data_IF_390313228269
#
_entry.id   IF_390313228269
#
_cell.length_a   1.000
_cell.length_b   1.000
_cell.length_c   1.000
_cell.angle_alpha   90.00
_cell.angle_beta   90.00
_cell.angle_gamma   90.00
#
_symmetry.space_group_name_H-M   'P 1'
#
loop_
_entity.id
_entity.type
_entity.pdbx_description
1 polymer ?
#
# COMPACT_ATOMS: atom_id res chain seq x y z
N UNK A 1 -36.10 10.22 3.31
CA UNK A 1 -34.82 10.62 2.51
C UNK A 1 -34.30 9.07 2.36
N UNK A 2 -34.28 8.37 1.22
CA UNK A 2 -34.13 7.08 0.53
C UNK A 2 -32.46 7.28 0.67
N UNK A 3 -31.78 6.41 1.66
CA UNK A 3 -30.32 6.32 1.85
C UNK A 3 -30.07 5.74 -0.13
N UNK A 4 -29.19 6.55 -0.68
CA UNK A 4 -28.94 6.21 -2.09
C UNK A 4 -28.20 4.82 -1.57
N UNK A 5 -28.23 3.93 -2.25
CA UNK A 5 -27.48 2.56 -2.04
C UNK A 5 -26.31 2.75 -2.74
N UNK A 6 -25.44 1.43 -2.22
CA UNK A 6 -23.92 1.57 -2.97
C UNK A 6 -23.90 1.57 -4.10
N UNK A 7 -22.73 2.82 -5.60
CA UNK A 7 -22.78 2.20 -6.67
C UNK A 7 -21.30 1.93 -6.66
N UNK A 8 -20.99 0.56 -7.12
CA UNK A 8 -19.90 0.28 -7.39
C UNK A 8 -19.71 0.16 -9.02
N UNK A 9 -18.20 0.55 -8.93
CA UNK A 9 -17.43 1.15 -10.29
C UNK A 9 -16.48 0.10 -10.63
N UNK A 10 -16.69 -0.42 -11.97
CA UNK A 10 -15.32 -1.11 -12.40
C UNK A 10 -15.15 -0.48 -13.81
N UNK A 11 -13.52 -0.47 -13.83
CA UNK A 11 -13.10 -0.04 -14.63
C UNK A 11 -11.74 -1.09 -15.36
N UNK A 12 -11.89 -2.29 -16.70
CA UNK A 12 -11.14 -3.34 -16.64
C UNK A 12 -10.38 -3.13 -18.13
N UNK A 13 -9.13 -3.65 -18.15
CA UNK A 13 -8.27 -3.52 -19.54
C UNK A 13 -7.45 -5.09 -19.60
N UNK A 14 -7.50 -5.26 -21.11
CA UNK A 14 -6.67 -7.21 -21.03
C UNK A 14 -5.64 -6.49 -21.21
N UNK A 15 -4.72 -5.54 -21.99
CA UNK A 15 -3.41 -5.30 -22.01
C UNK A 15 -2.67 -4.25 -21.16
N UNK A 16 -3.37 -2.75 -21.05
CA UNK A 16 -2.61 -1.30 -20.40
C UNK A 16 -4.09 -1.15 -19.77
N UNK A 17 -3.93 -0.55 -18.38
CA UNK A 17 -4.64 0.56 -17.71
C UNK A 17 -3.85 1.56 -17.38
N UNK A 18 -3.97 2.71 -17.85
CA UNK A 18 -2.91 3.66 -18.13
C UNK A 18 -3.97 4.94 -17.39
N UNK A 19 -3.63 5.62 -15.58
CA UNK A 19 -4.54 6.80 -15.34
C UNK A 19 -3.57 8.32 -15.35
N UNK A 20 -4.02 9.43 -16.61
CA UNK A 20 -3.29 10.43 -15.79
C UNK A 20 -3.53 11.43 -15.77
N UNK A 21 -3.05 12.36 -15.12
CA UNK A 21 -4.01 13.96 -14.34
C UNK A 21 -4.69 14.10 -13.33
N UNK A 22 -5.49 14.86 -13.03
CA UNK A 22 -6.37 14.38 -11.44
C UNK A 22 -7.57 13.56 -12.36
N UNK A 23 -7.44 12.46 -11.34
CA UNK A 23 -8.97 11.53 -11.36
C UNK A 23 -9.54 11.71 -10.33
N UNK A 24 -10.81 11.61 -10.26
CA UNK A 24 -12.15 11.97 -9.10
C UNK A 24 -13.15 10.94 -9.26
N UNK A 25 -13.28 10.57 -8.55
CA UNK A 25 -14.61 9.50 -8.43
C UNK A 25 -15.33 10.00 -6.99
N UNK A 26 -16.43 10.49 -7.65
CA UNK A 26 -16.99 10.80 -6.26
C UNK A 26 -18.65 10.63 -6.56
N UNK A 27 -18.83 9.31 -6.12
CA UNK A 27 -20.10 8.87 -5.52
C UNK A 27 -20.75 9.01 -4.63
N UNK A 28 -22.19 9.40 -4.84
CA UNK A 28 -23.43 9.69 -3.87
C UNK A 28 -23.25 8.77 -2.46
N UNK A 29 -22.65 7.73 -2.52
CA UNK A 29 -22.79 6.41 -1.26
C UNK A 29 -21.30 6.63 -0.85
N UNK A 30 -21.01 6.86 0.46
CA UNK A 30 -19.69 6.83 0.86
C UNK A 30 -19.22 4.79 1.35
N UNK A 31 -20.09 4.39 1.06
CA UNK A 31 -20.44 2.61 0.86
C UNK A 31 -19.96 2.30 -0.51
N UNK A 32 -19.61 2.49 -1.11
CA UNK A 32 -19.41 2.33 -2.63
C UNK A 32 -18.19 1.92 -3.05
N UNK A 33 -17.81 1.03 -3.87
CA UNK A 33 -16.34 1.07 -4.41
C UNK A 33 -15.76 0.75 -5.52
N UNK A 34 -14.61 1.32 -6.05
CA UNK A 34 -13.66 1.59 -7.33
C UNK A 34 -12.90 0.58 -7.30
N UNK A 35 -13.13 -0.26 -8.32
CA UNK A 35 -12.06 -1.40 -8.72
C UNK A 35 -11.69 -1.34 -10.04
N UNK A 36 -10.33 -0.45 -10.32
CA UNK A 36 -9.22 -0.28 -11.48
C UNK A 36 -8.65 -1.67 -11.60
N UNK A 37 -8.49 -2.16 -12.62
CA UNK A 37 -7.67 -3.57 -12.91
C UNK A 37 -7.22 -3.59 -14.55
N UNK A 38 -6.02 -3.93 -14.72
CA UNK A 38 -5.52 -4.62 -16.14
C UNK A 38 -5.07 -6.30 -16.12
N UNK A 39 -5.36 -7.13 -16.81
CA UNK A 39 -4.40 -8.41 -17.13
C UNK A 39 -3.28 -8.26 -17.35
N UNK A 40 -2.71 -6.79 -17.86
CA UNK A 40 -1.08 -6.41 -18.16
C UNK A 40 -0.88 -5.62 -16.92
N UNK A 41 -0.43 -4.70 -17.58
CA UNK A 41 0.06 -3.51 -16.57
C UNK A 41 -0.75 -2.62 -16.12
N UNK A 42 -0.58 -2.37 -14.75
CA UNK A 42 -1.35 -0.77 -14.46
C UNK A 42 -0.74 0.33 -14.18
N UNK A 43 -0.50 1.37 -14.51
CA UNK A 43 0.15 2.26 -14.70
C UNK A 43 -0.63 3.65 -14.23
N UNK A 44 -0.22 4.18 -13.24
CA UNK A 44 -0.46 5.51 -12.48
C UNK A 44 0.23 6.08 -12.56
N UNK A 45 1.52 6.30 -13.22
CA UNK A 45 2.77 6.98 -13.30
C UNK A 45 2.20 8.19 -13.74
N UNK A 46 1.41 8.33 -14.69
CA UNK A 46 0.88 9.87 -15.60
C UNK A 46 -0.37 10.39 -14.45
N UNK A 47 -0.56 9.92 -13.32
CA UNK A 47 -1.59 10.93 -12.57
C UNK A 47 -0.64 11.43 -11.13
N UNK A 48 -1.34 12.75 -11.23
CA UNK A 48 -0.85 13.38 -10.21
C UNK A 48 -1.80 13.07 -8.88
N UNK A 49 -3.41 13.20 -8.89
CA UNK A 49 -3.90 12.09 -7.71
C UNK A 49 -4.80 11.34 -8.32
N UNK A 50 -5.29 10.17 -7.94
CA UNK A 50 -6.60 9.74 -7.53
C UNK A 50 -7.48 9.49 -6.24
N UNK A 51 -8.77 10.65 -6.49
CA UNK A 51 -9.40 10.38 -5.31
C UNK A 51 -10.70 9.80 -5.33
N UNK A 52 -11.24 8.75 -4.61
CA UNK A 52 -12.22 8.32 -4.63
C UNK A 52 -13.12 9.26 -3.31
N UNK A 53 -14.34 9.36 -3.29
CA UNK A 53 -15.19 9.45 -2.40
C UNK A 53 -16.07 8.29 -1.64
N UNK A 54 -15.46 7.33 -2.07
CA UNK A 54 -16.03 5.89 -1.40
C UNK A 54 -15.84 5.31 -0.36
N UNK A 55 -15.86 3.95 0.22
CA UNK A 55 -15.12 3.47 0.61
C UNK A 55 -13.70 2.71 0.40
N UNK A 56 -13.69 1.69 -0.75
CA UNK A 56 -12.53 0.89 -1.14
C UNK A 56 -12.38 1.57 -2.21
N UNK A 57 -10.91 1.82 -2.75
CA UNK A 57 -10.17 2.34 -3.59
C UNK A 57 -9.59 1.11 -4.21
N UNK A 58 -9.89 0.24 -5.25
CA UNK A 58 -9.15 -1.39 -5.39
C UNK A 58 -8.68 -0.81 -6.76
N UNK A 59 -7.17 -1.29 -6.67
CA UNK A 59 -6.60 -1.21 -7.72
C UNK A 59 -5.59 -2.56 -7.85
N UNK A 60 -5.91 -3.05 -9.29
CA UNK A 60 -5.55 -4.32 -9.52
C UNK A 60 -4.47 -5.29 -10.74
N UNK A 61 -3.40 -5.60 -11.00
CA UNK A 61 -2.87 -5.87 -12.18
C UNK A 61 -2.23 -7.38 -12.11
N UNK A 62 -2.41 -8.47 -13.01
CA UNK A 62 -1.59 -9.40 -13.18
C UNK A 62 -0.48 -9.90 -12.71
N UNK A 63 0.09 -8.43 -13.85
CA UNK A 63 1.61 -8.30 -14.28
C UNK A 63 2.26 -7.57 -13.10
N UNK A 64 1.83 -6.27 -13.44
CA UNK A 64 2.63 -5.05 -12.81
C UNK A 64 1.52 -4.13 -12.57
N UNK A 65 2.10 -3.59 -11.40
CA UNK A 65 1.16 -2.19 -10.62
C UNK A 65 2.10 -0.92 -10.63
N UNK A 66 2.49 -0.36 -11.54
CA UNK A 66 3.09 1.08 -11.36
C UNK A 66 2.99 2.27 -10.33
N UNK A 67 2.83 2.34 -9.48
CA UNK A 67 2.27 3.68 -8.72
C UNK A 67 3.55 4.52 -8.23
N UNK A 68 3.38 5.74 -8.86
CA UNK A 68 4.42 6.91 -9.02
C UNK A 68 4.15 8.07 -9.16
N UNK A 69 4.95 8.74 -8.28
CA UNK A 69 4.46 10.47 -8.15
C UNK A 69 2.75 10.66 -8.22
N UNK A 70 2.14 9.56 -7.50
CA UNK A 70 1.11 10.21 -7.37
C UNK A 70 0.44 10.47 -6.24
N UNK A 71 -1.04 10.99 -5.37
CA UNK A 71 -1.30 11.08 -4.20
C UNK A 71 -2.77 9.97 -4.46
N UNK A 72 -3.09 9.16 -3.60
CA UNK A 72 -3.87 8.57 -3.61
C UNK A 72 -5.05 8.33 -2.25
N UNK A 73 -6.40 8.79 -2.72
CA UNK A 73 -7.48 9.04 -1.58
C UNK A 73 -8.48 8.37 -1.37
N UNK A 74 -8.69 7.53 -0.60
CA UNK A 74 -10.13 6.73 -0.23
C UNK A 74 -10.76 6.55 1.18
N UNK A 75 -11.50 5.70 1.70
CA UNK A 75 -12.07 5.30 2.69
C UNK A 75 -10.67 4.34 3.15
N UNK A 76 -10.53 3.11 2.48
CA UNK A 76 -9.64 2.23 2.19
C UNK A 76 -8.57 1.88 0.79
N UNK A 77 -7.78 1.79 0.72
CA UNK A 77 -6.92 1.78 -0.63
C UNK A 77 -5.91 0.21 -0.44
N UNK A 78 -6.33 -0.38 -1.40
CA UNK A 78 -5.91 -1.79 -1.64
C UNK A 78 -5.34 -1.94 -3.81
N UNK A 79 -4.47 -1.95 -3.24
CA UNK A 79 -3.01 -2.04 -4.64
C UNK A 79 -3.00 -3.29 -4.10
N UNK A 80 -3.17 -4.40 -5.77
CA UNK A 80 -3.12 -5.65 -5.92
C UNK A 80 -1.99 -6.03 -7.25
N UNK A 81 -1.22 -7.15 -7.08
CA UNK A 81 -1.08 -7.43 -8.32
C UNK A 81 -0.10 -9.12 -8.27
N UNK A 82 -0.66 -9.78 -9.47
CA UNK A 82 -0.50 -11.52 -9.36
C UNK A 82 1.64 -11.70 -9.62
N UNK A 83 2.42 -10.27 -9.71
CA UNK A 83 3.44 -10.49 -10.22
C UNK A 83 4.28 -9.60 -9.14
N UNK A 84 4.16 -7.87 -9.78
CA UNK A 84 4.89 -7.17 -8.94
C UNK A 84 4.01 -5.45 -8.65
N UNK A 85 4.89 -4.68 -7.44
CA UNK A 85 4.31 -3.60 -7.43
C UNK A 85 5.19 -2.70 -7.24
N UNK A 86 5.24 -1.75 -7.81
CA UNK A 86 6.40 -0.80 -7.52
C UNK A 86 5.80 0.74 -7.22
N UNK A 87 6.10 0.89 -6.12
CA UNK A 87 6.06 2.57 -5.44
C UNK A 87 7.16 3.22 -5.58
N UNK A 88 6.79 4.22 -5.86
CA UNK A 88 7.93 5.53 -6.20
C UNK A 88 7.53 6.78 -5.68
N UNK A 89 8.15 7.38 -4.52
CA UNK A 89 7.14 8.87 -4.49
C UNK A 89 5.44 9.03 -4.14
N UNK A 90 5.14 8.53 -3.55
CA UNK A 90 3.64 8.36 -3.23
C UNK A 90 3.38 8.51 -1.85
N UNK A 91 2.34 9.01 -1.76
CA UNK A 91 1.07 9.65 -0.90
C UNK A 91 0.01 8.68 -0.76
N UNK A 92 -0.11 8.44 0.33
CA UNK A 92 -1.57 7.33 0.80
C UNK A 92 -2.06 7.98 1.47
N UNK A 93 -3.56 8.45 1.50
CA UNK A 93 -4.22 9.17 2.37
C UNK A 93 -5.73 8.70 2.52
N UNK A 94 -6.37 8.35 3.62
CA UNK A 94 -7.83 7.49 4.13
C UNK A 94 -8.12 8.93 4.80
N UNK A 95 -9.72 9.03 4.45
CA UNK A 95 -10.60 9.83 4.18
C UNK A 95 -11.16 9.74 5.87
N UNK A 96 -10.61 9.23 7.12
CA UNK A 96 -11.34 9.00 7.92
C UNK A 96 -12.43 8.60 8.27
N UNK A 97 -12.68 8.05 6.86
CA UNK A 97 -14.12 6.75 6.88
C UNK A 97 -14.08 6.15 6.52
N UNK A 98 -14.39 4.81 6.79
CA UNK A 98 -14.44 3.46 6.29
C UNK A 98 -13.41 2.53 7.63
N UNK A 99 -12.86 1.86 6.95
CA UNK A 99 -11.53 0.86 7.91
C UNK A 99 -10.26 1.84 8.25
N UNK A 100 -9.78 3.02 7.23
CA UNK A 100 -8.80 3.95 7.34
C UNK A 100 -7.69 2.74 7.23
N UNK A 101 -7.96 2.19 6.09
CA UNK A 101 -7.00 0.70 5.94
C UNK A 101 -6.06 0.68 4.31
N UNK A 102 -4.90 0.82 4.69
CA UNK A 102 -3.85 0.60 3.37
C UNK A 102 -3.65 -0.83 3.38
N UNK A 103 -3.62 -1.86 2.20
CA UNK A 103 -3.11 -3.04 2.01
C UNK A 103 -3.08 -2.88 0.66
N UNK A 104 -1.54 -3.81 0.87
CA UNK A 104 -0.42 -3.81 -0.52
C UNK A 104 -0.04 -5.06 -0.55
N UNK A 105 -0.92 -5.95 -2.13
CA UNK A 105 -0.41 -7.19 -2.05
C UNK A 105 0.39 -7.31 -3.35
N UNK A 106 1.60 -8.13 -3.27
CA UNK A 106 2.44 -8.47 -4.88
C UNK A 106 2.58 -9.94 -4.24
N UNK A 107 2.36 -10.79 -5.37
CA UNK A 107 2.79 -12.35 -5.44
C UNK A 107 4.43 -11.94 -5.32
N UNK A 108 5.26 -11.71 -6.02
CA UNK A 108 6.28 -11.82 -6.18
C UNK A 108 7.06 -11.27 -5.33
N UNK A 109 7.30 -9.36 -5.81
CA UNK A 109 8.12 -8.33 -5.30
C UNK A 109 6.97 -7.48 -4.78
N UNK A 110 7.02 -6.94 -3.72
CA UNK A 110 6.49 -5.09 -3.28
C UNK A 110 7.81 -4.21 -3.15
N UNK A 111 8.12 -3.25 -4.11
CA UNK A 111 9.22 -2.36 -3.95
C UNK A 111 8.67 -1.09 -3.38
N UNK A 112 9.10 -0.44 -2.86
CA UNK A 112 8.60 0.75 -1.67
C UNK A 112 9.87 1.49 -2.01
N UNK A 113 9.49 2.91 -2.72
CA UNK A 113 10.34 3.90 -2.13
C UNK A 113 10.29 5.40 -2.03
N UNK A 114 10.48 6.21 -1.04
CA UNK A 114 9.46 7.65 -0.58
C UNK A 114 7.90 6.81 -0.35
N UNK A 115 7.11 5.87 0.41
CA UNK A 115 6.12 6.37 0.69
C UNK A 115 5.67 6.83 1.66
N UNK A 116 4.76 7.46 1.81
CA UNK A 116 3.98 8.44 2.79
C UNK A 116 2.90 8.19 3.17
N UNK A 117 2.38 7.84 4.26
CA UNK A 117 1.12 7.69 4.52
C UNK A 117 0.36 8.94 6.07
N UNK A 118 -0.61 9.35 5.39
CA UNK A 118 -1.75 10.71 6.42
C UNK A 118 -1.43 9.84 8.06
N UNK A 119 -1.96 10.49 8.53
CA UNK A 119 -2.03 10.19 10.13
C UNK A 119 -3.21 9.70 10.29
N UNK A 120 -4.78 9.88 9.73
CA UNK A 120 -5.66 8.78 9.22
C UNK A 120 -5.53 7.69 9.28
N UNK A 121 -4.22 6.77 8.14
CA UNK A 121 -4.16 5.37 8.58
C UNK A 121 -4.38 4.84 10.02
N UNK A 122 -5.01 4.16 9.27
CA UNK A 122 -5.18 2.97 11.20
C UNK A 122 -4.11 1.84 10.75
N UNK A 123 -4.43 1.67 10.15
CA UNK A 123 -3.78 -0.58 9.50
C UNK A 123 -2.85 -0.03 8.10
N UNK A 124 -1.95 -0.80 8.20
CA UNK A 124 -1.32 -1.14 6.90
C UNK A 124 -0.79 -2.81 7.04
N UNK A 125 -1.08 -3.16 5.81
CA UNK A 125 -0.92 -4.46 5.50
C UNK A 125 0.19 -4.48 4.37
N UNK A 126 1.25 -5.08 4.31
CA UNK A 126 2.03 -5.24 2.98
C UNK A 126 2.50 -6.79 3.26
N UNK A 127 1.97 -7.53 1.92
CA UNK A 127 2.71 -8.96 1.64
C UNK A 127 3.06 -9.08 0.24
N UNK A 128 4.07 -9.99 0.17
CA UNK A 128 5.07 -10.63 -0.99
C UNK A 128 5.86 -11.55 -0.60
N UNK A 129 6.41 -11.91 -1.44
CA UNK A 129 7.06 -13.21 -1.17
C UNK A 129 8.53 -12.08 -0.47
N UNK A 130 9.27 -11.13 -1.56
CA UNK A 130 10.10 -10.41 -1.03
C UNK A 130 9.27 -8.75 -0.85
N UNK A 131 9.12 -8.03 0.15
CA UNK A 131 8.93 -6.81 0.53
C UNK A 131 10.34 -5.62 0.73
N UNK A 132 10.45 -4.73 -0.22
CA UNK A 132 11.92 -3.79 0.15
C UNK A 132 11.21 -2.88 0.26
N UNK A 133 11.89 -2.04 1.41
CA UNK A 133 11.20 -0.74 1.90
C UNK A 133 12.29 0.29 1.82
N UNK A 134 12.28 1.69 1.31
CA UNK A 134 13.20 2.46 1.11
C UNK A 134 12.36 3.85 1.61
N UNK A 135 13.10 5.18 2.40
CA UNK A 135 12.54 5.77 2.54
C UNK A 135 11.26 5.76 3.19
N UNK A 136 10.53 4.81 3.94
CA UNK A 136 9.26 4.48 4.52
C UNK A 136 8.83 5.27 5.96
N UNK A 137 7.71 5.86 5.94
CA UNK A 137 7.56 6.23 7.48
C UNK A 137 6.11 5.73 7.84
N UNK A 138 6.09 4.70 8.16
CA UNK A 138 5.04 4.05 9.30
C UNK A 138 4.55 4.92 10.11
N UNK A 139 3.10 5.58 10.14
CA UNK A 139 2.46 6.04 11.29
C UNK A 139 2.21 5.27 12.46
N UNK A 140 2.83 6.26 13.63
CA UNK A 140 2.79 5.65 14.75
C UNK A 140 2.01 5.11 15.54
N UNK A 141 0.49 5.78 15.41
CA UNK A 141 -0.59 5.16 15.61
C UNK A 141 -1.99 3.61 14.52
N UNK A 142 -0.53 3.68 13.89
CA UNK A 142 -1.08 2.56 13.05
C UNK A 142 -1.07 1.24 13.69
N UNK A 143 -1.41 0.03 13.54
CA UNK A 143 -1.01 -1.46 13.33
C UNK A 143 -0.75 -1.81 11.68
N UNK A 144 0.89 -2.43 12.03
CA UNK A 144 1.50 -2.83 10.48
C UNK A 144 1.50 -4.08 10.93
N UNK A 145 1.25 -4.42 9.42
CA UNK A 145 1.56 -5.98 8.93
C UNK A 145 2.36 -6.17 8.14
N UNK A 146 3.89 -6.83 7.96
CA UNK A 146 4.55 -7.29 6.85
C UNK A 146 4.72 -8.39 6.46
N UNK A 147 4.23 -9.06 5.81
CA UNK A 147 4.30 -10.53 5.46
C UNK A 147 4.93 -10.84 4.30
N UNK A 148 6.48 -11.92 4.74
CA UNK A 148 7.15 -12.67 3.45
C UNK A 148 6.95 -13.69 3.58
N UNK A 149 7.54 -14.56 2.38
CA UNK A 149 7.97 -16.17 2.55
C UNK A 149 8.36 -16.45 3.50
N UNK A 150 9.88 -15.90 4.32
CA UNK A 150 10.16 -16.40 5.19
C UNK A 150 10.06 -15.90 6.69
N UNK A 151 8.83 -14.53 6.65
CA UNK A 151 8.69 -13.98 7.55
C UNK A 151 9.90 -13.04 8.15
N UNK A 152 10.15 -13.19 9.52
CA UNK A 152 11.02 -12.44 10.30
C UNK A 152 12.53 -13.10 10.62
N UNK A 153 13.37 -12.63 10.90
CA UNK A 153 14.60 -12.88 11.33
C UNK A 153 14.57 -13.13 13.07
N UNK A 154 14.71 -14.51 13.18
CA UNK A 154 14.26 -15.01 14.56
C UNK A 154 13.36 -14.70 15.32
N UNK A 155 12.08 -14.38 13.67
CA UNK A 155 10.71 -14.61 14.08
C UNK A 155 10.29 -13.12 14.65
N UNK A 156 10.78 -12.14 14.48
CA UNK A 156 10.54 -10.91 14.59
C UNK A 156 11.05 -9.91 13.98
N UNK A 157 12.23 -9.64 13.20
CA UNK A 157 13.10 -8.30 12.85
C UNK A 157 13.25 -8.86 11.43
N UNK A 158 13.07 -7.35 10.62
CA UNK A 158 13.51 -7.34 9.06
C UNK A 158 14.66 -8.10 8.96
N UNK A 159 15.13 -8.29 7.23
CA UNK A 159 16.59 -7.77 7.54
C UNK A 159 17.00 -6.08 6.83
N UNK A 160 18.22 -5.95 7.49
CA UNK A 160 18.32 -4.35 7.53
C UNK A 160 19.25 -4.07 6.37
N UNK A 161 19.19 -2.93 6.62
CA UNK A 161 20.18 -2.29 5.37
C UNK A 161 21.18 -3.03 3.77
N UNK A 162 20.34 -4.44 3.90
CA UNK A 162 20.67 -5.09 2.24
C UNK A 162 19.69 -5.84 1.69
N UNK A 163 19.26 -6.02 0.93
CA UNK A 163 18.03 -7.50 0.16
C UNK A 163 18.41 -8.49 0.93
N UNK A 164 17.68 -9.30 1.06
CA UNK A 164 17.42 -10.80 1.26
C UNK A 164 16.16 -11.58 1.07
N UNK A 165 16.51 -12.12 -0.51
CA UNK A 165 15.23 -12.20 -0.94
C UNK A 165 14.22 -13.33 -0.55
N UNK A 166 12.98 -13.25 -0.23
CA UNK A 166 11.65 -14.29 0.51
C UNK A 166 11.69 -13.48 1.66
N UNK A 167 12.20 -12.17 2.35
CA UNK A 167 11.72 -11.05 3.27
C UNK A 167 11.44 -10.29 3.32
N UNK A 168 11.25 -9.62 4.46
CA UNK A 168 10.68 -8.14 4.15
C UNK A 168 12.64 -7.40 4.99
N UNK A 169 12.68 -6.82 3.86
CA UNK A 169 14.13 -6.13 4.17
C UNK A 169 13.76 -4.43 4.40
N UNK A 170 14.34 -3.84 5.08
CA UNK A 170 14.21 -2.65 5.67
C UNK A 170 16.02 -1.53 5.27
N UNK A 171 15.79 -1.32 3.83
CA UNK A 171 16.90 -1.00 3.52
C UNK A 171 17.56 0.36 4.13
N UNK A 172 16.63 1.55 3.67
CA UNK A 172 17.21 2.61 4.16
C UNK A 172 15.96 3.31 4.95
N UNK A 173 15.65 4.59 5.68
CA UNK A 173 14.85 5.58 6.43
C UNK A 173 14.07 4.93 6.53
N UNK A 174 13.91 3.90 6.62
CA UNK A 174 12.42 3.03 7.88
C UNK A 174 12.30 3.51 9.09
N UNK A 175 11.12 4.28 9.30
CA UNK A 175 10.59 4.90 10.31
C UNK A 175 9.36 4.57 11.28
N UNK A 176 9.05 4.03 12.22
CA UNK A 176 7.46 4.44 12.76
C UNK A 176 7.52 5.76 13.74
N UNK A 177 6.47 6.46 13.76
CA UNK A 177 6.41 7.70 13.19
C UNK A 177 7.78 9.07 13.17
N UNK A 178 8.72 9.46 14.00
CA UNK A 178 10.19 10.14 13.74
C UNK A 178 10.64 9.23 13.89
N UNK A 179 11.04 8.34 14.75
CA UNK A 179 12.39 7.14 14.68
C UNK A 179 12.18 6.38 13.82
N UNK A 180 13.60 6.49 13.28
CA UNK A 180 14.57 5.28 12.35
C UNK A 180 14.77 3.84 13.29
N UNK A 181 13.89 2.74 12.57
CA UNK A 181 13.77 1.51 13.13
C UNK A 181 14.60 0.27 12.26
N UNK A 182 16.29 0.69 11.88
CA UNK A 182 16.81 0.58 10.63
C UNK A 182 18.18 -0.66 11.94
N UNK A 183 17.73 -1.05 13.27
CA UNK A 183 18.56 -2.04 13.31
C UNK A 183 17.43 -2.60 14.68
N UNK A 184 17.61 -3.74 14.95
CA UNK A 184 17.02 -4.49 16.04
C UNK A 184 17.23 -3.85 17.28
N UNK A 185 17.76 -2.57 18.04
CA UNK A 185 17.72 -2.11 19.12
C UNK A 185 16.42 -0.95 18.72
N UNK A 186 16.63 -0.22 17.64
CA UNK A 186 15.76 0.60 17.58
C UNK A 186 14.36 0.35 16.73
N UNK A 187 14.07 -0.76 16.79
CA UNK A 187 12.93 -1.39 16.07
C UNK A 187 12.54 -1.87 17.78
N UNK A 188 13.02 -2.71 18.28
CA UNK A 188 12.26 -3.07 20.18
C UNK A 188 11.92 -1.94 20.76
N UNK A 189 12.86 -0.62 20.66
CA UNK A 189 12.39 0.88 21.19
C UNK A 189 11.38 1.56 20.73
N UNK A 190 11.07 1.13 19.55
CA UNK A 190 10.60 1.91 18.36
C UNK A 190 9.26 1.56 17.17
N UNK A 191 9.35 -0.07 17.22
CA UNK A 191 8.84 -0.62 16.20
C UNK A 191 7.40 -1.41 16.54
N UNK A 192 7.39 -1.56 17.81
CA UNK A 192 6.03 -1.69 18.61
C UNK A 192 4.95 -2.30 18.05
N UNK A 193 4.31 -1.20 17.09
CA UNK A 193 3.35 -1.31 16.07
C UNK A 193 3.65 -2.18 15.06
N UNK A 194 4.97 -2.75 14.78
CA UNK A 194 4.91 -3.57 13.32
C UNK A 194 5.27 -4.80 13.82
N UNK A 195 4.72 -5.54 13.05
CA UNK A 195 4.78 -7.37 13.04
C UNK A 195 5.75 -8.10 11.49
N UNK A 196 6.18 -8.64 11.74
CA UNK A 196 7.04 -9.33 10.66
C UNK A 196 6.70 -11.00 10.46
N UNK A 197 5.55 -11.31 9.62
CA UNK A 197 5.03 -12.42 9.13
C UNK A 197 5.11 -13.29 7.89
N UNK A 198 4.49 -14.18 7.52
CA UNK A 198 4.84 -15.07 6.77
C UNK A 198 3.78 -14.96 5.94
N UNK A 199 4.05 -14.65 4.76
CA UNK A 199 2.85 -14.34 4.13
C UNK A 199 2.10 -16.34 3.48
N UNK A 200 1.16 -16.19 3.42
CA UNK A 200 0.55 -17.47 2.65
C UNK A 200 0.78 -18.25 1.74
#
# INVERSE_FOLDING_TARGET
>A
MASAGAIDFLVASTDKLTLTGNVVFSPSSTASDLILMSAGTLDLSGASSVFFGGDELGIGSFNQLDVKNVSLTAGEISLRSLDSIVIDNVEMQTTGKGADFVHLLAANELQVNNLRFSESVKQVAMEAMTINLSNVTFPSASSVSLKSLYGGIDGKYPNFNTIMYGRVNFIQQVKSGNHLIMDRAAFDAHGANITIGTSN
#
